data_IF_415570216361
#
_entry.id   IF_415570216361
#
_cell.length_a   1.000
_cell.length_b   1.000
_cell.length_c   1.000
_cell.angle_alpha   90.00
_cell.angle_beta   90.00
_cell.angle_gamma   90.00
#
_symmetry.space_group_name_H-M   'P 1'
#
loop_
_entity.id
_entity.type
_entity.pdbx_description
1 polymer ?
#
# COMPACT_ATOMS: atom_id res chain seq x y z
N UNK A 1 5.44 -20.83 -34.40
CA UNK A 1 4.48 -19.58 -33.75
C UNK A 1 3.78 -20.46 -32.03
N UNK A 2 3.73 -21.57 -31.61
CA UNK A 2 3.58 -21.57 -30.83
C UNK A 2 4.11 -21.45 -29.48
N UNK A 3 5.12 -21.47 -29.69
CA UNK A 3 5.88 -21.35 -28.40
C UNK A 3 5.77 -20.09 -27.64
N UNK A 4 5.83 -18.78 -28.65
CA UNK A 4 5.21 -17.40 -28.30
C UNK A 4 4.08 -17.32 -27.50
N UNK A 5 3.44 -18.35 -28.30
CA UNK A 5 1.55 -17.81 -27.55
C UNK A 5 2.10 -18.80 -26.18
N UNK A 6 2.40 -19.52 -26.40
CA UNK A 6 2.23 -20.52 -25.02
C UNK A 6 2.84 -20.00 -24.02
N UNK A 7 4.09 -18.90 -23.97
CA UNK A 7 4.79 -18.27 -23.15
C UNK A 7 4.27 -16.90 -22.68
N UNK A 8 3.48 -16.43 -23.86
CA UNK A 8 2.56 -14.98 -23.53
C UNK A 8 1.77 -15.34 -22.64
N UNK A 9 0.43 -16.88 -23.16
CA UNK A 9 -0.57 -17.13 -21.76
C UNK A 9 0.15 -17.50 -21.10
N UNK A 10 0.95 -18.41 -20.30
CA UNK A 10 1.67 -18.32 -19.23
C UNK A 10 2.24 -16.82 -18.17
N UNK A 11 2.73 -16.11 -18.84
CA UNK A 11 3.15 -14.86 -18.40
C UNK A 11 1.84 -14.14 -17.96
N UNK A 12 0.31 -14.27 -18.63
CA UNK A 12 -0.37 -13.01 -18.84
C UNK A 12 -1.22 -14.24 -17.63
N UNK A 13 -1.52 -15.74 -17.53
CA UNK A 13 -1.84 -16.08 -16.50
C UNK A 13 -1.31 -15.92 -15.48
N UNK A 14 -0.17 -16.02 -15.34
CA UNK A 14 0.36 -16.18 -13.64
C UNK A 14 0.48 -14.04 -13.52
N UNK A 15 0.82 -13.04 -13.78
CA UNK A 15 0.48 -12.35 -13.26
C UNK A 15 -1.16 -11.80 -13.09
N UNK A 16 -1.83 -12.63 -13.63
CA UNK A 16 -3.20 -12.35 -12.99
C UNK A 16 -3.74 -12.99 -12.32
N UNK A 17 -2.90 -14.20 -11.15
CA UNK A 17 -2.15 -14.69 -10.38
C UNK A 17 -1.51 -14.20 -9.19
N UNK A 18 -1.13 -13.06 -9.35
CA UNK A 18 -0.18 -12.43 -8.09
C UNK A 18 -1.41 -11.72 -7.50
N UNK A 19 -1.65 -11.93 -5.85
CA UNK A 19 -1.95 -11.45 -5.18
C UNK A 19 -1.89 -9.91 -4.40
N UNK A 20 -2.54 -8.77 -4.96
CA UNK A 20 -2.43 -7.62 -4.38
C UNK A 20 -2.66 -6.60 -3.41
N UNK A 21 -2.04 -7.68 -2.35
CA UNK A 21 -1.41 -7.16 -1.08
C UNK A 21 -0.62 -6.93 -0.22
N UNK A 22 0.37 -6.06 -1.67
CA UNK A 22 1.83 -5.36 -1.59
C UNK A 22 1.25 -3.41 -0.34
N UNK A 23 -0.15 -3.16 -0.71
CA UNK A 23 -0.43 -1.69 -0.56
C UNK A 23 -0.62 -1.60 1.27
N UNK A 24 -1.47 -2.50 1.57
CA UNK A 24 -1.15 -2.60 3.41
C UNK A 24 0.36 -2.57 4.10
N UNK A 25 0.92 -3.33 3.69
CA UNK A 25 2.35 -3.77 3.93
C UNK A 25 3.63 -2.69 4.03
N UNK A 26 3.31 -2.08 2.29
CA UNK A 26 3.45 -0.70 2.02
C UNK A 26 3.58 0.49 3.12
N UNK A 27 2.24 0.97 3.37
CA UNK A 27 1.83 1.95 3.84
C UNK A 27 2.57 1.55 5.91
N UNK A 28 2.25 0.23 6.11
CA UNK A 28 2.78 0.20 7.44
C UNK A 28 4.21 0.48 7.33
N UNK A 29 5.24 -0.10 6.66
CA UNK A 29 6.85 0.33 6.41
C UNK A 29 6.93 1.57 6.21
N UNK A 30 6.07 2.24 4.98
CA UNK A 30 6.31 3.93 5.30
C UNK A 30 6.23 4.67 6.45
N UNK A 31 4.85 4.00 7.59
CA UNK A 31 4.44 4.62 8.89
C UNK A 31 5.82 4.51 9.58
N UNK A 32 6.12 2.90 9.70
CA UNK A 32 7.66 2.96 10.52
C UNK A 32 8.74 3.27 10.89
N UNK A 33 8.95 4.01 9.42
CA UNK A 33 10.06 4.38 8.81
C UNK A 33 10.13 5.94 8.62
N UNK A 34 8.91 6.48 8.95
CA UNK A 34 9.02 8.53 8.38
C UNK A 34 7.55 8.74 9.12
N UNK A 35 6.96 8.02 9.60
CA UNK A 35 5.99 9.16 10.68
C UNK A 35 6.52 8.70 11.73
N UNK A 36 6.52 9.88 12.65
CA UNK A 36 7.04 10.12 14.45
C UNK A 36 5.26 9.91 14.80
N UNK A 37 5.40 9.84 16.04
CA UNK A 37 3.91 9.44 17.28
C UNK A 37 3.79 10.41 17.45
N UNK A 38 3.81 11.71 16.92
CA UNK A 38 3.20 12.96 17.11
C UNK A 38 2.51 13.11 15.63
N UNK A 39 2.55 12.25 14.91
CA UNK A 39 1.92 12.85 13.17
C UNK A 39 3.00 13.35 12.76
N UNK A 40 4.31 13.57 12.56
CA UNK A 40 5.26 14.47 11.69
C UNK A 40 5.45 13.51 10.78
N UNK A 41 5.71 13.54 9.53
CA UNK A 41 6.08 13.14 8.63
C UNK A 41 8.22 13.89 8.39
N UNK A 42 8.74 12.64 8.51
CA UNK A 42 10.14 13.22 8.88
C UNK A 42 10.86 12.77 7.30
N UNK A 43 11.58 13.83 6.97
CA UNK A 43 12.82 13.63 5.71
C UNK A 43 13.89 13.55 6.42
N UNK A 44 14.15 11.63 6.34
CA UNK A 44 15.67 11.02 6.80
C UNK A 44 16.81 11.60 5.69
N UNK A 45 16.56 12.05 4.67
CA UNK A 45 17.36 12.16 3.46
C UNK A 45 18.02 14.05 4.14
N UNK A 46 17.34 14.64 4.23
CA UNK A 46 17.31 16.33 4.62
C UNK A 46 17.26 16.53 6.12
N UNK A 47 18.49 15.39 6.61
CA UNK A 47 18.31 16.25 8.08
C UNK A 47 17.68 16.09 9.06
N UNK A 48 16.36 14.87 8.92
CA UNK A 48 14.90 14.78 9.85
C UNK A 48 14.29 15.67 9.84
N UNK A 49 14.52 16.77 8.76
CA UNK A 49 13.39 18.00 8.78
C UNK A 49 11.96 17.42 7.96
N UNK A 50 11.08 18.24 8.51
CA UNK A 50 9.43 18.02 8.41
C UNK A 50 8.82 18.66 6.92
N UNK A 51 8.67 18.89 5.81
CA UNK A 51 7.85 19.27 4.83
C UNK A 51 6.41 19.29 4.82
N UNK A 52 6.05 20.52 4.37
CA UNK A 52 4.32 20.57 4.02
C UNK A 52 3.96 19.66 2.85
N UNK A 53 5.17 19.52 2.20
CA UNK A 53 4.97 18.37 0.60
C UNK A 53 5.13 16.94 1.21
N UNK A 54 5.76 16.51 2.15
CA UNK A 54 5.82 14.91 2.60
C UNK A 54 4.40 14.68 3.57
N UNK A 55 3.97 16.11 4.15
CA UNK A 55 2.59 16.02 5.14
C UNK A 55 1.31 15.82 4.04
N UNK A 56 1.26 16.93 2.72
CA UNK A 56 0.72 16.28 2.14
C UNK A 56 0.48 15.03 1.12
N UNK A 57 1.91 14.51 1.09
CA UNK A 57 2.06 13.15 0.60
C UNK A 57 1.40 12.05 1.03
N UNK A 58 1.68 11.63 2.80
CA UNK A 58 1.17 10.94 3.24
C UNK A 58 -0.67 11.13 3.71
N UNK A 59 -1.23 12.42 3.87
CA UNK A 59 -2.36 12.36 3.74
C UNK A 59 -3.02 11.72 2.23
N UNK A 60 -2.50 11.79 0.96
CA UNK A 60 -3.10 11.30 0.15
C UNK A 60 -2.75 10.06 -0.03
N UNK A 61 -1.81 9.42 0.67
CA UNK A 61 -1.40 8.07 0.85
C UNK A 61 -2.54 7.21 1.94
N UNK A 62 -2.49 7.44 3.04
CA UNK A 62 -3.67 7.82 4.49
C UNK A 62 -5.17 7.76 3.68
N UNK A 63 -5.30 8.74 2.35
CA UNK A 63 -7.15 8.32 2.16
C UNK A 63 -6.97 7.16 0.97
N UNK A 64 -6.08 6.99 0.50
CA UNK A 64 -5.98 5.72 -0.59
C UNK A 64 -6.23 4.59 -0.03
N UNK A 65 -5.31 4.30 0.99
CA UNK A 65 -4.88 3.44 1.62
C UNK A 65 -6.49 2.96 2.55
N UNK A 66 -7.11 3.75 2.87
CA UNK A 66 -8.76 3.64 3.45
C UNK A 66 -9.74 3.35 2.99
N UNK A 67 -9.42 4.02 2.03
CA UNK A 67 -10.90 3.85 0.78
C UNK A 67 -10.68 2.00 0.56
N UNK A 68 -9.53 1.91 -0.20
CA UNK A 68 -9.09 0.64 -0.70
C UNK A 68 -9.38 -0.51 0.16
N UNK A 69 -8.81 -0.13 1.91
CA UNK A 69 -9.76 -0.79 2.81
C UNK A 69 -11.03 -0.85 3.23
N UNK A 70 -11.67 -0.29 2.30
CA UNK A 70 -13.37 -0.33 3.16
C UNK A 70 -13.71 -0.79 1.47
N UNK A 71 -13.27 -0.99 0.65
CA UNK A 71 -13.94 -1.52 -0.45
C UNK A 71 -13.74 -2.81 -0.51
N UNK A 72 -12.06 -3.95 -0.08
CA UNK A 72 -12.04 -4.35 0.47
C UNK A 72 -13.27 -5.74 0.88
N UNK A 73 -13.08 -4.33 2.63
CA UNK A 73 -14.18 -5.09 3.48
C UNK A 73 -15.42 -5.45 3.04
N UNK A 74 -16.00 -4.62 1.95
CA UNK A 74 -17.50 -4.73 1.58
C UNK A 74 -17.63 -5.88 1.06
N UNK A 75 -16.42 -7.08 0.16
CA UNK A 75 -16.75 -7.90 -0.97
C UNK A 75 -16.48 -8.86 0.02
N UNK A 76 -16.73 -9.25 1.29
CA UNK A 76 -15.90 -10.07 2.36
C UNK A 76 -16.55 -10.03 3.39
N UNK A 77 -17.87 -10.77 3.39
CA UNK A 77 -18.76 -11.40 5.12
C UNK A 77 -17.23 -12.31 5.43
N UNK A 78 -16.28 -11.86 6.01
CA UNK A 78 -15.06 -12.98 6.73
C UNK A 78 -14.79 -11.78 7.50
N UNK A 79 -14.82 -11.85 8.82
CA UNK A 79 -14.79 -10.72 10.12
C UNK A 79 -13.04 -11.30 10.05
N UNK A 80 -12.79 -9.91 10.18
CA UNK A 80 -10.83 -10.04 10.55
C UNK A 80 -11.21 -8.99 11.50
N UNK A 81 -10.57 -9.14 12.88
CA UNK A 81 -10.91 -7.98 14.28
C UNK A 81 -9.79 -6.86 13.86
N UNK A 82 -10.72 -5.94 14.55
CA UNK A 82 -10.22 -4.74 14.54
C UNK A 82 -8.92 -4.55 15.11
N UNK A 83 -7.88 -3.56 14.12
CA UNK A 83 -6.48 -3.55 15.08
C UNK A 83 -6.92 -1.98 15.06
N UNK A 84 -7.61 -1.44 15.46
CA UNK A 84 -6.92 -1.48 17.15
C UNK A 84 -6.07 0.06 16.80
N UNK A 85 -6.48 1.05 17.37
CA UNK A 85 -6.37 2.24 17.54
C UNK A 85 -5.35 3.67 17.01
#
# INVERSE_FOLDING_TARGET
MPLRALVAVIVTTVVMLVPRAWADTAWERYKARFMMPDGRIIDTANGNVSHTEGQGFAMLLAVRITIVRRSTSCGSGRTTPAQQV
#
